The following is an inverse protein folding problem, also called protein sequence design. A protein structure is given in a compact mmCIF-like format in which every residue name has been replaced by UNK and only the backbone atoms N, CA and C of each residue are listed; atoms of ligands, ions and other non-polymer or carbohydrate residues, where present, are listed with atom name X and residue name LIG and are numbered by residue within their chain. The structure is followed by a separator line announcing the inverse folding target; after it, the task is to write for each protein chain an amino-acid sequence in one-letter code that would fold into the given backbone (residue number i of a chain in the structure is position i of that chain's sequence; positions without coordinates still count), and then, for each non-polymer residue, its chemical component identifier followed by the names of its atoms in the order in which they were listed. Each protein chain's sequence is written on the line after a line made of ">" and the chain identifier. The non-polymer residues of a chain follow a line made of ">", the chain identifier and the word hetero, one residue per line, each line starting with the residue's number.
data_IF_287026359503
#
_entry.id   IF_287026359503
#
_cell.length_a   1.000
_cell.length_b   1.000
_cell.length_c   1.000
_cell.angle_alpha   90.00
_cell.angle_beta   90.00
_cell.angle_gamma   90.00
#
_symmetry.space_group_name_H-M   'P 1'
#
loop_
_entity.id
_entity.type
_entity.pdbx_description
1 polymer ?
#
# COMPACT_ATOMS: atom_id res chain seq x y z
N UNK A 1 19.26 3.05 23.96
CA UNK A 1 18.65 3.81 23.25
C UNK A 1 17.65 3.22 22.14
N UNK A 2 16.53 3.71 22.16
CA UNK A 2 14.83 3.05 22.10
C UNK A 2 15.43 4.21 20.21
N UNK A 3 15.39 3.54 19.23
CA UNK A 3 15.04 3.91 17.78
C UNK A 3 13.60 3.94 17.36
N UNK A 4 12.79 5.04 17.40
CA UNK A 4 11.57 4.74 16.88
C UNK A 4 11.58 5.06 15.52
N UNK A 5 10.43 4.10 15.08
CA UNK A 5 10.54 4.45 13.28
C UNK A 5 9.17 4.28 13.16
N UNK A 6 8.74 5.11 12.12
CA UNK A 6 7.50 5.57 11.92
C UNK A 6 7.63 5.59 10.28
N UNK A 7 6.27 4.85 9.76
CA UNK A 7 5.85 4.80 8.75
C UNK A 7 4.64 5.59 8.37
N UNK A 8 4.48 6.80 7.60
CA UNK A 8 3.23 7.28 7.52
C UNK A 8 2.31 6.91 5.84
N UNK A 9 1.36 5.62 5.79
CA UNK A 9 0.69 5.70 4.84
C UNK A 9 -0.59 7.02 4.15
N UNK A 10 -0.60 7.18 3.61
CA UNK A 10 -1.81 8.54 3.27
C UNK A 10 -2.75 7.86 2.49
N UNK A 11 -3.65 7.48 3.31
CA UNK A 11 -5.01 6.99 2.50
C UNK A 11 -5.82 8.52 2.89
N UNK A 12 -6.48 8.50 1.96
CA UNK A 12 -7.62 9.18 0.88
C UNK A 12 -8.97 9.52 1.88
N UNK A 13 -9.41 10.53 2.28
CA UNK A 13 -9.66 11.51 3.57
C UNK A 13 -10.94 10.86 4.41
N UNK A 14 -11.34 9.53 3.79
CA UNK A 14 -12.82 8.92 4.84
C UNK A 14 -12.59 7.97 5.72
N UNK A 15 -11.23 7.81 6.22
CA UNK A 15 -11.20 6.80 7.09
C UNK A 15 -9.44 7.40 8.01
N UNK A 16 -9.59 7.51 8.72
CA UNK A 16 -8.76 8.63 9.62
C UNK A 16 -7.23 8.10 9.77
N UNK A 17 -6.30 9.39 9.38
CA UNK A 17 -4.76 8.60 8.48
C UNK A 17 -4.33 7.74 9.94
N UNK A 18 -3.94 6.89 9.83
CA UNK A 18 -3.41 5.70 10.49
C UNK A 18 -1.48 6.42 10.77
N UNK A 19 -0.76 7.15 11.50
CA UNK A 19 0.47 7.31 11.40
C UNK A 19 0.80 5.98 12.28
N UNK A 20 1.71 5.10 11.87
CA UNK A 20 2.21 4.28 12.59
C UNK A 20 3.29 4.03 12.95
N UNK A 21 3.89 4.28 14.04
CA UNK A 21 5.03 3.94 15.06
C UNK A 21 5.63 2.59 14.86
N UNK A 22 6.40 2.39 14.75
CA UNK A 22 7.23 1.09 14.91
C UNK A 22 8.48 1.14 16.04
N UNK A 23 8.10 1.09 17.06
CA UNK A 23 9.28 0.95 17.99
C UNK A 23 10.40 -0.17 18.14
N UNK A 24 11.88 0.31 18.54
CA UNK A 24 12.88 -0.94 18.62
C UNK A 24 13.27 -0.69 19.73
N UNK A 25 13.07 -1.97 20.67
CA UNK A 25 14.08 -2.20 21.94
C UNK A 25 15.36 -2.76 21.53
N UNK A 26 16.19 -2.28 21.42
CA UNK A 26 17.66 -2.99 21.92
C UNK A 26 17.89 -3.87 22.32
N UNK A 27 17.27 -4.40 23.83
CA UNK A 27 18.00 -5.08 24.65
C UNK A 27 17.19 -6.60 24.81
N UNK A 28 16.28 -7.06 23.85
CA UNK A 28 15.17 -8.23 23.83
C UNK A 28 14.91 -8.25 22.36
N UNK A 29 15.69 -9.12 21.89
CA UNK A 29 15.36 -9.73 19.94
C UNK A 29 14.11 -9.48 19.86
N UNK A 30 13.84 -8.00 19.00
CA UNK A 30 12.96 -7.19 19.72
C UNK A 30 11.31 -7.60 18.33
N UNK A 31 10.38 -8.16 18.26
CA UNK A 31 9.83 -7.50 17.52
C UNK A 31 9.29 -6.22 17.34
N UNK A 32 9.09 -5.86 16.24
CA UNK A 32 8.49 -4.25 15.51
C UNK A 32 7.15 -4.46 15.59
N UNK A 33 6.88 -4.01 16.86
CA UNK A 33 5.17 -3.46 17.27
C UNK A 33 4.56 -2.08 16.39
N UNK A 34 4.11 -2.33 15.27
CA UNK A 34 3.24 -1.37 14.54
C UNK A 34 1.62 -0.92 15.05
N UNK A 35 2.35 0.59 15.75
CA UNK A 35 1.23 0.99 16.76
C UNK A 35 0.82 2.09 16.22
N UNK A 36 -0.35 2.39 16.22
CA UNK A 36 -1.11 3.64 15.43
C UNK A 36 -0.77 4.67 16.75
N UNK A 37 -1.02 5.74 15.89
CA UNK A 37 -0.77 7.27 17.41
C UNK A 37 -2.02 7.16 18.35
N UNK A 38 -1.55 6.92 19.43
CA UNK A 38 -2.13 7.02 20.70
C UNK A 38 -3.17 8.44 20.91
N UNK A 39 -4.40 7.89 21.32
CA UNK A 39 -5.53 8.89 21.14
C UNK A 39 -4.85 10.13 22.04
N UNK A 40 -4.15 10.25 23.16
CA UNK A 40 -3.31 11.62 23.78
C UNK A 40 -2.25 12.42 23.07
N UNK A 41 -1.96 11.16 22.18
CA UNK A 41 -0.81 11.93 21.29
C UNK A 41 -1.23 13.01 20.68
N UNK A 42 -2.26 12.14 19.40
CA UNK A 42 -3.10 12.55 18.43
C UNK A 42 -3.81 13.61 18.90
N UNK A 43 -4.55 13.90 20.25
CA UNK A 43 -5.19 15.51 21.02
C UNK A 43 -4.12 16.24 20.97
N UNK A 44 -3.22 16.33 21.34
CA UNK A 44 -2.04 16.81 21.93
C UNK A 44 -1.57 17.40 20.53
N UNK A 45 -0.97 16.34 19.16
CA UNK A 45 -0.85 17.54 18.04
C UNK A 45 -1.78 17.91 17.19
N UNK A 46 -2.88 17.68 17.69
CA UNK A 46 -3.90 18.26 16.88
C UNK A 46 -4.40 19.43 17.78
N UNK A 47 -4.18 19.76 19.10
CA UNK A 47 -4.93 21.26 19.95
C UNK A 47 -3.61 22.44 18.90
N UNK A 48 -2.41 22.06 18.99
CA UNK A 48 -1.12 22.42 18.65
C UNK A 48 -1.41 23.33 16.99
N UNK A 49 -2.06 22.03 15.86
CA UNK A 49 -2.44 21.97 14.52
C UNK A 49 -3.60 23.47 14.91
N UNK A 50 -4.65 22.90 15.41
CA UNK A 50 -5.42 23.64 15.33
C UNK A 50 -5.27 25.22 15.63
N UNK A 51 -4.12 25.90 16.81
CA UNK A 51 -4.39 27.12 17.21
C UNK A 51 -3.56 27.87 16.08
N UNK A 52 -2.19 26.67 15.34
CA UNK A 52 -2.07 27.28 14.16
C UNK A 52 -2.59 27.58 13.19
N UNK A 53 -3.73 26.77 12.51
CA UNK A 53 -4.58 26.74 11.52
C UNK A 53 -4.95 28.44 12.32
N UNK A 54 -5.86 28.41 13.36
CA UNK A 54 -6.61 29.71 13.69
C UNK A 54 -5.87 31.33 13.26
N UNK A 55 -4.38 30.94 13.86
CA UNK A 55 -3.60 32.28 13.69
C UNK A 55 -3.19 32.09 12.12
N UNK A 56 -3.50 31.60 11.20
CA UNK A 56 -2.91 31.90 9.38
C UNK A 56 -4.17 32.06 8.98
N UNK A 57 -5.58 31.57 9.54
CA UNK A 57 -6.77 32.13 9.05
C UNK A 57 -6.96 33.68 9.24
N UNK A 58 -6.71 34.05 10.37
CA UNK A 58 -6.51 35.44 11.20
C UNK A 58 -5.86 36.29 10.48
N UNK A 59 -4.60 35.91 9.84
CA UNK A 59 -3.71 36.73 9.35
C UNK A 59 -3.75 36.50 7.70
N UNK A 60 -4.78 35.86 7.08
CA UNK A 60 -5.59 36.43 5.31
C UNK A 60 -5.15 35.25 4.78
N UNK A 61 -4.65 34.23 5.52
CA UNK A 61 -4.34 32.98 4.70
C UNK A 61 -5.18 32.11 4.18
N UNK A 62 -4.78 31.03 3.59
CA UNK A 62 -6.22 30.12 3.40
C UNK A 62 -5.94 29.06 4.61
N UNK A 63 -6.79 28.46 4.62
CA UNK A 63 -6.96 27.36 5.65
C UNK A 63 -5.98 26.30 4.96
N UNK A 64 -4.97 25.55 6.18
CA UNK A 64 -4.65 24.20 5.62
C UNK A 64 -5.39 23.37 4.87
N UNK A 65 -5.23 22.81 3.65
CA UNK A 65 -5.49 21.56 3.47
C UNK A 65 -5.41 19.98 4.49
N UNK A 66 -6.26 19.03 4.28
CA UNK A 66 -6.38 17.89 5.25
C UNK A 66 -4.53 17.19 5.41
N UNK A 67 -3.98 17.57 4.17
CA UNK A 67 -3.03 16.32 3.78
C UNK A 67 -1.79 17.00 4.47
N UNK A 68 -1.64 18.86 4.42
CA UNK A 68 -0.76 19.44 5.29
C UNK A 68 -1.07 19.35 6.87
N UNK A 69 -2.32 19.51 7.23
CA UNK A 69 -3.02 19.11 8.61
C UNK A 69 -2.20 18.03 9.22
N UNK A 70 -2.39 16.51 8.20
CA UNK A 70 -1.81 15.01 8.49
C UNK A 70 -0.34 15.15 8.32
N UNK A 71 0.26 15.68 7.75
CA UNK A 71 1.92 15.94 7.22
C UNK A 71 2.33 16.93 8.90
N UNK A 72 2.00 17.84 9.50
CA UNK A 72 2.49 18.95 10.63
C UNK A 72 1.86 17.63 11.71
N UNK A 73 1.08 17.18 11.79
CA UNK A 73 0.66 16.01 12.77
C UNK A 73 1.78 15.14 12.65
N UNK A 74 2.27 14.72 11.95
CA UNK A 74 3.04 13.34 12.01
C UNK A 74 4.59 13.91 12.03
N UNK A 75 5.10 15.30 11.78
CA UNK A 75 6.11 16.04 12.06
C UNK A 75 6.18 16.30 13.94
N UNK A 76 4.91 16.33 14.29
CA UNK A 76 5.42 17.26 15.67
C UNK A 76 4.82 15.59 16.30
N UNK A 77 4.66 14.94 15.63
CA UNK A 77 4.53 13.63 16.39
C UNK A 77 5.72 12.88 16.50
N UNK A 78 6.61 12.87 15.66
CA UNK A 78 8.24 12.21 15.51
C UNK A 78 8.68 12.93 16.78
N UNK A 79 8.57 14.23 16.55
CA UNK A 79 9.79 14.85 17.60
C UNK A 79 8.92 14.80 18.96
N UNK A 80 7.94 14.73 19.45
CA UNK A 80 7.33 13.85 20.64
C UNK A 80 8.11 12.70 20.87
N UNK A 81 7.87 12.12 20.31
CA UNK A 81 8.46 10.50 20.38
C UNK A 81 9.94 10.38 19.99
N UNK A 82 10.44 11.25 20.05
CA UNK A 82 12.01 11.68 19.84
C UNK A 82 12.61 10.40 18.45
N UNK A 83 11.50 10.82 17.87
CA UNK A 83 12.23 9.35 16.46
C UNK A 83 13.17 9.93 16.05
N UNK A 84 14.53 9.03 15.63
CA UNK A 84 15.61 8.57 15.07
C UNK A 84 15.91 8.83 13.75
N UNK A 85 14.63 8.22 13.40
CA UNK A 85 14.53 7.82 11.50
C UNK A 85 13.33 8.44 11.63
N UNK A 86 12.79 8.85 10.51
CA UNK A 86 10.56 9.33 10.29
C UNK A 86 11.16 8.89 8.76
N UNK A 87 10.58 8.20 7.98
CA UNK A 87 10.09 7.62 6.89
C UNK A 87 8.60 7.93 6.34
N UNK A 88 9.21 9.22 5.27
CA UNK A 88 8.29 10.02 4.72
C UNK A 88 8.30 9.75 3.30
N UNK A 89 6.77 9.43 2.99
CA UNK A 89 6.01 9.20 1.60
C UNK A 89 5.81 10.72 1.00
N UNK A 90 5.89 11.20 0.16
CA UNK A 90 5.42 12.26 -0.98
C UNK A 90 4.24 11.92 -1.48
N UNK A 91 3.54 13.16 -0.61
CA UNK A 91 1.92 12.56 -1.49
C UNK A 91 1.50 12.73 -3.09
N UNK A 92 2.37 13.83 -3.44
CA UNK A 92 2.19 14.38 -4.77
C UNK A 92 3.14 15.22 -5.55
N UNK A 93 4.03 14.47 -6.33
CA UNK A 93 5.19 15.29 -7.21
C UNK A 93 6.37 15.92 -6.35
N UNK A 94 6.16 16.59 -5.56
CA UNK A 94 7.71 16.59 -4.72
C UNK A 94 7.58 17.89 -4.14
N UNK A 95 8.22 18.75 -5.71
CA UNK A 95 8.50 20.33 -4.94
C UNK A 95 7.11 20.80 -4.25
N UNK A 96 6.56 21.13 -4.31
CA UNK A 96 4.72 21.35 -3.67
C UNK A 96 4.61 20.96 -2.79
N UNK A 97 5.15 19.32 -2.29
CA UNK A 97 4.52 18.56 -1.45
C UNK A 97 4.47 19.13 0.01
N UNK A 98 3.66 18.77 0.79
CA UNK A 98 3.94 19.35 1.83
C UNK A 98 4.71 18.67 3.13
N UNK A 99 5.02 17.47 2.93
CA UNK A 99 6.51 16.43 3.07
C UNK A 99 7.69 17.38 2.53
N UNK A 100 7.83 18.16 1.85
CA UNK A 100 8.88 19.07 1.46
C UNK A 100 9.75 20.03 2.17
N UNK A 101 9.15 20.03 3.23
CA UNK A 101 9.32 21.71 4.49
C UNK A 101 10.64 21.02 5.35
N UNK A 102 10.97 19.67 4.64
CA UNK A 102 12.33 18.94 5.41
C UNK A 102 13.86 19.44 4.63
N UNK A 103 14.44 20.39 5.54
CA UNK A 103 15.76 20.72 4.97
C UNK A 103 16.65 19.76 4.73
N UNK A 104 17.17 18.84 5.50
CA UNK A 104 17.49 17.95 4.36
C UNK A 104 17.54 16.52 4.52
N UNK A 105 17.58 15.81 3.76
CA UNK A 105 16.95 14.38 4.04
C UNK A 105 18.42 13.33 4.07
N UNK A 106 18.44 12.66 4.65
CA UNK A 106 19.71 11.37 4.83
C UNK A 106 19.45 10.49 3.85
N UNK A 107 18.28 10.17 3.26
CA UNK A 107 18.16 9.41 1.93
C UNK A 107 17.04 9.66 1.57
N UNK A 108 17.28 10.22 0.06
CA UNK A 108 16.10 9.62 -0.99
C UNK A 108 15.80 9.27 -2.00
N UNK A 109 14.61 8.33 -1.58
CA UNK A 109 14.25 6.95 -2.65
C UNK A 109 13.34 7.39 -3.78
N UNK A 110 13.65 7.08 -4.87
CA UNK A 110 12.87 7.38 -5.89
C UNK A 110 12.77 5.99 -6.50
N UNK A 111 11.27 5.77 -6.14
CA UNK A 111 10.66 4.48 -6.61
C UNK A 111 10.03 4.42 -8.21
N UNK A 112 9.37 3.56 -8.64
CA UNK A 112 8.77 3.05 -9.45
C UNK A 112 7.73 4.64 -10.50
N UNK A 113 7.95 5.06 -11.44
CA UNK A 113 7.28 6.52 -11.98
C UNK A 113 6.53 5.74 -12.77
N UNK A 114 4.98 5.60 -12.43
CA UNK A 114 4.04 5.66 -13.30
C UNK A 114 2.55 6.79 -13.90
N UNK A 115 2.19 6.69 -15.07
CA UNK A 115 1.10 7.71 -15.65
C UNK A 115 -0.37 8.09 -14.81
N UNK A 116 -0.21 8.22 -13.41
CA UNK A 116 -1.63 8.46 -12.34
C UNK A 116 -0.72 10.25 -12.32
N UNK A 117 -1.75 10.47 -11.86
CA UNK A 117 -1.68 11.99 -11.73
C UNK A 117 -0.74 13.05 -12.51
N UNK A 118 -0.95 12.62 -14.27
CA UNK A 118 -0.01 13.40 -15.37
C UNK A 118 -0.11 14.70 -15.05
N UNK A 119 -0.94 15.63 -14.74
CA UNK A 119 -0.83 16.99 -14.51
C UNK A 119 -0.28 17.56 -13.57
N UNK A 120 0.53 16.82 -12.51
CA UNK A 120 1.47 17.15 -11.79
C UNK A 120 2.86 16.41 -11.61
N UNK A 121 2.80 15.41 -11.93
CA UNK A 121 4.19 14.85 -12.54
C UNK A 121 5.20 15.16 -13.37
N UNK A 122 6.27 16.06 -12.95
CA UNK A 122 7.52 16.23 -13.46
C UNK A 122 8.50 15.25 -12.87
N UNK A 123 8.13 13.90 -13.34
CA UNK A 123 9.52 13.52 -12.95
C UNK A 123 11.11 13.72 -13.53
N UNK A 124 10.87 14.40 -14.74
CA UNK A 124 12.40 14.75 -14.60
C UNK A 124 12.58 15.58 -13.71
N UNK A 125 11.99 16.41 -12.96
CA UNK A 125 12.65 17.16 -12.17
C UNK A 125 12.98 16.27 -10.82
N UNK A 126 12.97 15.37 -10.51
CA UNK A 126 13.31 14.89 -9.31
C UNK A 126 14.26 14.64 -9.61
N UNK A 127 14.32 13.31 -10.61
CA UNK A 127 15.91 13.40 -11.33
C UNK A 127 16.85 14.09 -11.49
N UNK A 128 16.32 15.60 -11.77
CA UNK A 128 17.28 16.50 -11.51
C UNK A 128 17.58 17.42 -10.78
N UNK A 129 16.84 17.07 -9.40
CA UNK A 129 17.26 17.67 -8.68
C UNK A 129 17.97 16.56 -7.71
N UNK A 130 18.47 16.44 -8.06
CA UNK A 130 19.23 14.92 -7.35
C UNK A 130 20.34 15.31 -7.34
N UNK A 131 20.46 15.52 -8.66
CA UNK A 131 21.80 15.99 -9.41
C UNK A 131 22.09 16.27 -8.82
N UNK A 132 21.97 17.82 -8.60
CA UNK A 132 22.27 19.26 -8.59
C UNK A 132 22.71 19.97 -7.06
N UNK A 133 21.57 18.31 -6.05
CA UNK A 133 22.14 18.75 -4.78
C UNK A 133 23.53 17.80 -4.59
N UNK A 134 24.36 17.28 -5.70
CA UNK A 134 25.33 16.92 -5.45
C UNK A 134 25.39 15.28 -4.37
N UNK A 135 24.16 14.66 -4.58
CA UNK A 135 24.23 13.69 -3.51
C UNK A 135 24.52 12.60 -4.53
N UNK A 136 25.01 11.17 -3.68
CA UNK A 136 25.24 10.13 -4.35
C UNK A 136 24.49 9.11 -5.17
N UNK A 137 24.71 9.01 -6.19
CA UNK A 137 23.08 8.31 -6.73
C UNK A 137 23.78 6.56 -6.61
N UNK A 138 22.78 5.84 -6.08
CA UNK A 138 22.56 4.58 -6.34
C UNK A 138 21.65 3.58 -7.01
N UNK A 139 21.93 2.69 -8.07
CA UNK A 139 20.78 2.40 -9.27
C UNK A 139 20.73 1.20 -8.38
N UNK A 140 19.64 0.82 -8.39
CA UNK A 140 19.07 -0.73 -8.00
C UNK A 140 19.17 -1.30 -8.99
N UNK A 141 20.22 -2.39 -9.04
CA UNK A 141 20.19 -3.64 -10.04
C UNK A 141 19.43 -4.93 -9.65
N UNK A 142 18.15 -4.21 -10.50
CA UNK A 142 17.09 -5.49 -10.12
C UNK A 142 17.72 -7.36 -10.43
N UNK A 143 19.08 -7.03 -12.12
CA UNK A 143 18.90 -8.59 -12.48
C UNK A 143 19.90 -9.10 -11.71
N UNK A 144 20.23 -8.29 -10.59
CA UNK A 144 21.52 -9.23 -9.32
C UNK A 144 20.67 -9.94 -8.54
N UNK A 145 19.20 -9.54 -8.52
CA UNK A 145 18.24 -10.79 -7.87
C UNK A 145 18.18 -11.95 -8.60
N UNK A 146 18.29 -12.99 -7.48
CA UNK A 146 18.36 -14.56 -7.41
C UNK A 146 17.26 -15.06 -6.88
N UNK A 147 16.06 -15.19 -7.10
CA UNK A 147 15.02 -15.79 -6.25
C UNK A 147 15.04 -17.17 -6.31
N UNK A 148 15.12 -17.65 -5.12
CA UNK A 148 15.41 -18.96 -4.37
C UNK A 148 14.19 -19.62 -4.61
N UNK A 149 13.22 -19.35 -3.89
CA UNK A 149 11.42 -19.77 -3.69
C UNK A 149 10.91 -18.77 -3.43
N UNK A 150 9.68 -18.92 -4.59
CA UNK A 150 8.43 -17.76 -4.32
C UNK A 150 6.86 -18.77 -4.42
N UNK A 151 6.53 -18.36 -3.09
CA UNK A 151 4.94 -18.99 -3.07
C UNK A 151 4.08 -18.22 -2.08
N UNK A 152 3.17 -18.66 -1.69
CA UNK A 152 1.94 -18.26 -1.00
C UNK A 152 2.52 -17.79 0.63
N UNK A 153 3.49 -18.38 0.81
CA UNK A 153 4.34 -18.52 2.17
C UNK A 153 5.23 -16.57 1.83
N UNK A 154 5.11 -16.16 0.96
CA UNK A 154 6.67 -15.18 0.66
C UNK A 154 7.21 -15.81 -0.59
N UNK A 155 8.54 -14.78 -0.62
CA UNK A 155 9.62 -15.03 -1.59
C UNK A 155 10.43 -15.22 -0.57
N UNK A 156 11.47 -16.43 -1.03
CA UNK A 156 13.15 -16.14 -0.29
C UNK A 156 14.04 -15.80 -1.67
N UNK A 157 14.75 -15.30 -1.27
CA UNK A 157 15.59 -14.39 -2.36
C UNK A 157 17.73 -13.96 -1.99
N UNK A 158 18.33 -13.88 -3.16
CA UNK A 158 19.63 -13.34 -2.62
C UNK A 158 19.65 -12.08 -3.48
N UNK A 159 20.27 -11.16 -3.18
CA UNK A 159 21.18 -9.85 -3.97
C UNK A 159 22.07 -9.31 -3.05
N UNK A 160 22.91 -9.79 -4.51
CA UNK A 160 24.78 -8.94 -4.31
C UNK A 160 25.00 -10.02 -3.14
N UNK A 161 25.56 -9.52 -2.32
CA UNK A 161 26.35 -10.35 -1.39
C UNK A 161 25.10 -10.26 0.28
N UNK A 162 24.48 -9.47 -0.01
CA UNK A 162 23.28 -10.03 0.83
C UNK A 162 22.52 -11.56 0.43
N UNK A 163 22.25 -12.21 1.56
CA UNK A 163 22.07 -13.35 0.92
C UNK A 163 21.03 -13.99 2.05
N UNK A 164 20.17 -15.42 2.05
CA UNK A 164 19.56 -15.89 2.81
C UNK A 164 18.08 -14.47 3.21
N UNK A 165 17.55 -13.92 2.09
CA UNK A 165 16.73 -13.17 2.59
C UNK A 165 15.26 -13.62 2.14
N UNK A 166 14.74 -12.89 3.01
CA UNK A 166 12.53 -13.70 2.88
C UNK A 166 11.87 -12.13 3.36
N UNK A 167 10.79 -12.07 1.93
CA UNK A 167 9.60 -10.94 2.33
C UNK A 167 8.40 -12.42 2.79
N UNK A 168 7.65 -11.91 3.69
CA UNK A 168 6.10 -12.38 3.59
C UNK A 168 4.85 -11.96 2.27
N UNK A 169 5.65 -10.46 2.19
CA UNK A 169 4.89 -9.83 1.00
C UNK A 169 4.70 -10.35 -0.30
N UNK A 170 4.00 -10.90 -0.96
CA UNK A 170 3.39 -11.46 -1.63
C UNK A 170 3.68 -10.68 -3.37
N UNK A 171 4.58 -11.34 -4.23
CA UNK A 171 4.80 -10.66 -5.52
C UNK A 171 5.90 -10.06 -5.98
N UNK A 172 6.62 -10.01 -6.91
CA UNK A 172 7.86 -9.90 -7.30
C UNK A 172 8.13 -8.63 -7.13
N UNK A 173 7.29 -7.42 -7.50
CA UNK A 173 7.36 -6.32 -7.04
C UNK A 173 7.55 -5.71 -5.60
N UNK A 174 7.07 -6.81 -4.76
CA UNK A 174 8.03 -6.73 -3.46
C UNK A 174 9.26 -7.28 -3.14
N UNK A 175 9.67 -7.89 -3.85
CA UNK A 175 11.19 -7.80 -4.18
C UNK A 175 11.84 -7.10 -4.71
N UNK A 176 11.56 -6.05 -5.39
CA UNK A 176 11.95 -4.69 -6.18
C UNK A 176 12.33 -4.03 -4.75
N UNK A 177 10.89 -3.76 -4.28
CA UNK A 177 10.72 -2.77 -3.07
C UNK A 177 11.80 -3.33 -2.01
N UNK A 178 11.79 -4.60 -1.84
CA UNK A 178 12.85 -4.85 -0.56
C UNK A 178 14.19 -4.62 -0.69
N UNK A 179 14.61 -4.66 -2.20
CA UNK A 179 15.74 -4.14 -3.04
C UNK A 179 15.62 -2.86 -2.69
N UNK A 180 15.17 -2.01 -2.88
CA UNK A 180 15.07 -0.77 -2.90
C UNK A 180 15.38 0.14 -1.16
N UNK A 181 14.48 -0.84 -0.42
CA UNK A 181 15.14 -0.81 1.05
C UNK A 181 16.25 -1.41 1.29
N UNK A 182 17.14 -1.96 1.26
CA UNK A 182 18.56 -2.33 1.24
C UNK A 182 19.24 -1.41 1.36
N UNK A 183 19.10 -1.07 -0.03
CA UNK A 183 20.17 0.19 -0.70
C UNK A 183 19.71 1.44 -0.28
N UNK A 184 18.68 1.93 0.76
CA UNK A 184 18.54 3.19 1.14
C UNK A 184 19.29 3.14 2.67
N UNK A 185 19.09 1.30 3.41
CA UNK A 185 19.72 1.07 4.47
C UNK A 185 21.30 1.31 4.19
N UNK A 186 21.84 0.71 3.46
CA UNK A 186 22.94 0.71 3.08
C UNK A 186 23.47 2.40 3.09
N UNK A 187 22.78 3.50 2.42
CA UNK A 187 23.15 4.52 2.45
C UNK A 187 23.20 5.45 3.74
N UNK A 188 22.01 4.82 4.49
CA UNK A 188 22.07 5.30 6.03
C UNK A 188 23.18 4.64 6.61
N UNK A 189 23.90 3.36 6.25
CA UNK A 189 25.08 3.21 7.52
C UNK A 189 26.32 4.43 6.60
N UNK A 190 26.67 4.67 5.24
CA UNK A 190 27.36 5.25 5.37
C UNK A 190 27.20 6.86 5.76
N UNK A 191 25.61 7.18 6.70
CA UNK A 191 25.82 7.81 7.38
C UNK A 191 25.44 8.14 8.35
N UNK A 192 26.41 6.97 8.99
CA UNK A 192 26.50 7.08 10.54
C UNK A 192 26.09 5.92 11.27
N UNK A 193 25.01 5.31 10.76
CA UNK A 193 24.20 4.43 11.29
C UNK A 193 24.50 3.03 11.35
N UNK A 194 24.40 2.19 12.03
CA UNK A 194 24.70 0.66 12.15
C UNK A 194 23.80 -0.36 11.95
N UNK A 195 23.16 -0.63 10.79
CA UNK A 195 22.24 -1.93 10.39
C UNK A 195 23.09 -2.76 9.39
N UNK A 196 23.16 -4.00 10.45
CA UNK A 196 23.94 -4.91 9.73
C UNK A 196 23.16 -5.87 9.47
N UNK A 197 23.24 -7.00 9.14
CA UNK A 197 22.20 -7.74 8.06
C UNK A 197 21.36 -8.86 8.71
N UNK A 198 21.53 -8.99 9.69
CA UNK A 198 20.10 -9.73 10.70
C UNK A 198 19.15 -8.41 10.74
N UNK A 199 19.40 -7.56 10.98
CA UNK A 199 18.50 -5.94 11.31
C UNK A 199 17.92 -6.41 9.83
N UNK A 200 18.18 -6.34 8.79
CA UNK A 200 17.75 -6.42 7.33
C UNK A 200 16.91 -7.43 7.20
N UNK A 201 17.40 -8.66 7.41
CA UNK A 201 16.59 -9.79 7.65
C UNK A 201 15.36 -9.80 8.31
N UNK A 202 15.72 -9.61 9.88
CA UNK A 202 14.36 -9.09 10.43
C UNK A 202 13.57 -7.94 10.18
N UNK A 203 13.91 -7.03 9.67
CA UNK A 203 12.76 -5.77 9.06
C UNK A 203 12.36 -6.29 7.51
N UNK A 204 12.52 -7.11 6.93
CA UNK A 204 11.96 -7.81 5.16
C UNK A 204 10.78 -8.81 6.13
N UNK A 205 11.67 -9.73 7.15
CA UNK A 205 10.42 -11.04 7.48
C UNK A 205 9.26 -10.48 7.95
N UNK A 206 9.19 -9.34 9.08
CA UNK A 206 8.40 -8.44 9.56
C UNK A 206 7.83 -7.56 8.77
N UNK A 207 7.80 -7.24 7.69
CA UNK A 207 7.50 -6.61 6.73
C UNK A 207 6.14 -7.02 6.48
N UNK A 208 4.93 -6.23 6.32
CA UNK A 208 3.89 -6.00 6.14
C UNK A 208 3.09 -4.24 5.61
N UNK A 209 2.16 -5.11 4.53
CA UNK A 209 1.36 -4.11 3.90
C UNK A 209 -0.09 -4.45 3.65
N UNK A 210 -0.78 -3.78 4.44
CA UNK A 210 -2.54 -4.22 4.24
C UNK A 210 -3.01 -3.40 2.61
N UNK A 211 -3.81 -4.32 2.14
CA UNK A 211 -4.10 -4.37 0.60
C UNK A 211 -3.22 -4.02 -0.25
N UNK A 212 -1.53 -4.47 -0.44
CA UNK A 212 -1.00 -4.96 -1.66
C UNK A 212 -0.86 -6.28 -1.72
N UNK A 213 -1.67 -7.23 -2.15
CA UNK A 213 -2.06 -8.83 -2.28
C UNK A 213 -1.83 -9.38 -1.11
N UNK A 214 -2.46 -8.48 -0.11
CA UNK A 214 -2.76 -9.57 1.13
C UNK A 214 -3.21 -10.29 1.41
N UNK A 215 -3.23 -11.70 1.40
CA UNK A 215 -3.68 -12.89 1.77
C UNK A 215 -4.32 -12.69 3.09
N UNK A 216 -5.39 -12.78 3.71
CA UNK A 216 -6.49 -12.29 4.38
C UNK A 216 -6.76 -14.30 5.23
N UNK A 217 -7.51 -14.86 4.50
CA UNK A 217 -7.60 -16.29 4.50
C UNK A 217 -7.02 -17.28 3.38
N UNK A 218 -6.99 -18.79 4.16
CA UNK A 218 -6.85 -19.36 3.33
C UNK A 218 -7.27 -20.72 2.99
N UNK A 219 -8.48 -20.46 3.55
CA UNK A 219 -9.56 -21.85 2.82
C UNK A 219 -10.86 -21.19 2.83
N UNK A 220 -11.92 -20.70 1.83
CA UNK A 220 -10.86 -19.98 0.66
C UNK A 220 -10.08 -19.35 0.61
N UNK A 221 -8.98 -19.17 -0.31
CA UNK A 221 -8.12 -18.08 -0.59
C UNK A 221 -8.91 -16.58 -0.60
N UNK A 222 -8.66 -16.02 0.29
CA UNK A 222 -9.11 -14.38 -0.02
C UNK A 222 -8.26 -13.64 0.03
N UNK A 223 -8.26 -12.94 -0.79
CA UNK A 223 -6.60 -11.57 -1.57
C UNK A 223 -7.35 -10.28 -1.15
N UNK A 224 -6.84 -9.46 -0.91
CA UNK A 224 -7.46 -7.77 -0.51
C UNK A 224 -5.62 -7.07 -1.66
N UNK A 225 -6.35 -6.13 -2.72
CA UNK A 225 -5.22 -5.07 -3.11
C UNK A 225 -5.81 -4.21 -3.25
N UNK A 226 -5.18 -3.27 -3.25
CA UNK A 226 -5.65 -1.32 -3.39
C UNK A 226 -5.58 -1.03 -5.21
N UNK A 227 -5.26 -2.27 -5.98
CA UNK A 227 -5.39 -1.83 -7.23
C UNK A 227 -6.52 -0.56 -8.59
N UNK A 228 -6.44 0.17 -8.45
CA UNK A 228 -7.21 1.10 -9.06
C UNK A 228 -7.06 2.33 -9.99
N UNK A 229 -5.67 1.70 -11.14
CA UNK A 229 -5.08 2.32 -11.93
C UNK A 229 -4.29 1.72 -12.77
N UNK A 230 -4.07 1.62 -14.23
CA UNK A 230 -3.78 0.58 -14.61
C UNK A 230 -2.55 -0.22 -14.34
N UNK A 231 -1.50 0.40 -13.89
CA UNK A 231 -0.16 0.01 -13.89
C UNK A 231 0.11 -0.92 -12.64
N UNK A 232 -1.27 -0.66 -11.50
CA UNK A 232 -1.23 -1.70 -10.35
C UNK A 232 -2.01 -3.04 -10.68
N UNK A 233 -3.10 -2.96 -11.91
CA UNK A 233 -3.84 -3.70 -12.29
C UNK A 233 -2.98 -4.54 -13.02
N UNK A 234 -2.17 -4.31 -13.92
CA UNK A 234 -1.25 -5.67 -14.56
C UNK A 234 -0.39 -6.26 -13.63
N UNK A 235 0.30 -5.26 -12.48
CA UNK A 235 0.86 -5.85 -11.17
C UNK A 235 0.00 -6.96 -10.28
N UNK A 236 -1.18 -6.45 -10.57
CA UNK A 236 -2.41 -7.13 -9.96
C UNK A 236 -2.87 -8.66 -10.48
N UNK A 237 -2.86 -8.18 -11.94
CA UNK A 237 -2.92 -9.53 -12.62
C UNK A 237 -1.78 -10.26 -13.00
N UNK A 238 -0.55 -9.88 -13.01
CA UNK A 238 0.69 -10.57 -12.78
C UNK A 238 0.61 -11.63 -11.50
N UNK A 239 0.22 -11.14 -10.47
CA UNK A 239 0.32 -11.93 -9.39
C UNK A 239 -0.40 -13.10 -9.25
N UNK A 240 -1.96 -12.61 -9.73
CA UNK A 240 -2.85 -13.74 -9.50
C UNK A 240 -2.61 -15.05 -10.62
N UNK A 241 -2.24 -14.38 -11.81
CA UNK A 241 -1.77 -15.48 -12.78
C UNK A 241 -0.44 -16.96 -11.89
N UNK A 242 0.51 -15.92 -11.28
CA UNK A 242 1.37 -16.40 -10.62
C UNK A 242 1.15 -17.45 -9.02
N UNK A 243 0.10 -16.86 -8.63
CA UNK A 243 0.09 -17.22 -6.80
C UNK A 243 -1.35 -18.54 -7.23
N UNK A 244 -2.41 -17.78 -7.97
CA UNK A 244 -3.77 -18.45 -8.10
C UNK A 244 -3.82 -19.33 -9.31
N UNK A 245 -2.91 -19.90 -9.56
CA UNK A 245 -3.31 -21.04 -10.71
C UNK A 245 -4.00 -22.28 -10.25
N UNK A 246 -4.82 -22.90 -11.13
CA UNK A 246 -5.69 -23.84 -11.03
C UNK A 246 -6.94 -23.54 -10.13
N UNK A 247 -7.21 -22.53 -9.97
CA UNK A 247 -8.59 -22.06 -9.00
C UNK A 247 -9.22 -21.15 -9.84
N UNK A 248 -10.98 -21.55 -9.52
CA UNK A 248 -12.01 -20.72 -9.90
C UNK A 248 -11.61 -19.25 -9.09
N UNK A 249 -11.80 -18.03 -10.08
CA UNK A 249 -11.23 -16.81 -9.23
C UNK A 249 -12.94 -15.96 -9.61
N UNK A 250 -12.68 -15.62 -8.28
CA UNK A 250 -13.96 -14.97 -8.15
C UNK A 250 -13.70 -13.51 -7.52
N UNK A 251 -14.05 -12.53 -8.70
CA UNK A 251 -13.79 -10.93 -7.78
C UNK A 251 -14.34 -10.05 -7.05
N UNK A 252 -14.81 -9.41 -5.86
CA UNK A 252 -15.16 -8.29 -5.95
C UNK A 252 -14.28 -6.63 -6.00
N UNK A 253 -14.97 -6.18 -7.23
CA UNK A 253 -14.49 -4.86 -7.44
C UNK A 253 -15.46 -3.58 -7.47
N UNK A 254 -15.05 -2.74 -6.46
CA UNK A 254 -15.46 -1.58 -6.11
C UNK A 254 -14.16 -0.81 -6.81
N UNK A 255 -15.14 0.44 -7.46
CA UNK A 255 -13.70 1.87 -8.31
C UNK A 255 -14.81 2.89 -8.29
N UNK A 256 -13.74 3.86 -7.68
CA UNK A 256 -14.14 5.23 -7.99
C UNK A 256 -14.38 5.64 -9.58
N UNK A 257 -15.53 7.00 -9.58
CA UNK A 257 -16.06 7.47 -11.27
C UNK A 257 -14.46 7.87 -11.92
N UNK A 258 -13.80 8.32 -10.95
CA UNK A 258 -12.53 9.54 -11.41
C UNK A 258 -11.44 8.47 -11.98
N UNK A 259 -11.72 7.17 -12.12
CA UNK A 259 -10.44 6.13 -12.46
C UNK A 259 -10.86 5.56 -13.55
N UNK A 260 -9.39 5.21 -13.87
CA UNK A 260 -9.47 4.41 -15.34
C UNK A 260 -10.20 2.73 -15.26
N UNK A 261 -11.42 2.51 -14.68
CA UNK A 261 -11.23 1.25 -14.78
C UNK A 261 -11.55 0.27 -15.63
N UNK A 262 -11.49 1.11 -16.82
CA UNK A 262 -11.83 0.06 -18.16
C UNK A 262 -10.43 -0.82 -18.36
N UNK A 263 -9.44 -0.21 -18.00
CA UNK A 263 -7.89 -0.48 -17.94
C UNK A 263 -7.86 -1.25 -16.62
N UNK A 264 -8.31 -1.26 -15.94
CA UNK A 264 -8.61 -1.91 -14.34
C UNK A 264 -9.41 -3.39 -14.98
N UNK A 265 -9.97 -3.25 -15.67
CA UNK A 265 -10.80 -4.75 -15.82
C UNK A 265 -9.70 -5.54 -16.95
N UNK A 266 -9.43 -4.82 -17.84
CA UNK A 266 -8.51 -5.21 -19.02
C UNK A 266 -6.85 -6.06 -18.76
N UNK A 267 -6.72 -5.34 -17.39
CA UNK A 267 -5.50 -6.14 -16.92
C UNK A 267 -5.74 -7.67 -15.98
N UNK A 268 -6.92 -7.71 -15.46
CA UNK A 268 -7.45 -8.55 -14.60
C UNK A 268 -8.14 -9.65 -14.86
N UNK A 269 -9.31 -8.96 -15.48
CA UNK A 269 -10.88 -9.81 -15.21
C UNK A 269 -10.33 -10.81 -16.60
N UNK A 270 -9.60 -11.25 -17.26
CA UNK A 270 -8.97 -12.66 -18.29
C UNK A 270 -8.77 -13.61 -17.52
N UNK A 271 -8.50 -13.42 -16.47
CA UNK A 271 -8.18 -14.54 -15.19
C UNK A 271 -9.79 -14.78 -14.30
N UNK A 272 -10.23 -13.63 -14.62
CA UNK A 272 -12.22 -14.27 -13.99
C UNK A 272 -13.08 -15.04 -14.19
N UNK A 273 -13.45 -15.92 -13.16
CA UNK A 273 -14.42 -16.66 -14.00
C UNK A 273 -16.42 -15.68 -13.43
N UNK A 274 -15.29 -15.10 -12.22
CA UNK A 274 -16.93 -13.87 -12.47
C UNK A 274 -16.60 -12.84 -11.53
N UNK A 275 -17.36 -11.47 -12.13
CA UNK A 275 -16.94 -10.50 -10.93
C UNK A 275 -17.98 -9.65 -10.53
N UNK A 276 -18.17 -9.70 -9.13
CA UNK A 276 -19.19 -8.94 -8.64
C UNK A 276 -19.20 -7.79 -8.42
N UNK A 277 -19.75 -6.79 -8.71
CA UNK A 277 -19.84 -5.71 -8.78
C UNK A 277 -20.48 -4.72 -7.51
N UNK A 278 -19.59 -4.02 -6.76
CA UNK A 278 -19.82 -3.24 -5.41
C UNK A 278 -19.88 -1.52 -6.29
N UNK A 279 -20.71 -1.17 -5.14
CA UNK A 279 -20.62 0.35 -4.85
C UNK A 279 -19.59 0.95 -3.92
N UNK A 280 -18.27 1.63 -3.97
CA UNK A 280 -17.77 1.47 -3.04
C UNK A 280 -17.98 2.56 -2.35
N UNK A 281 -17.66 3.07 -0.70
CA UNK A 281 -18.55 3.94 0.21
C UNK A 281 -18.37 5.46 -0.53
N UNK A 282 -18.92 6.38 -0.24
CA UNK A 282 -18.78 7.84 -0.46
C UNK A 282 -18.91 8.17 -2.32
N UNK A 283 -19.40 9.69 -2.37
CA UNK A 283 -19.50 9.97 -3.64
C UNK A 283 -19.08 9.60 -4.51
N UNK A 284 -17.77 9.54 -4.70
CA UNK A 284 -17.07 9.18 -5.93
C UNK A 284 -17.26 8.05 -6.28
N UNK A 285 -17.55 6.78 -5.46
CA UNK A 285 -17.75 5.17 -5.87
C UNK A 285 -18.64 5.39 -7.19
N UNK A 286 -18.22 4.45 -8.17
CA UNK A 286 -18.96 3.94 -9.53
C UNK A 286 -20.07 3.13 -8.82
N UNK A 287 -21.18 3.30 -9.21
CA UNK A 287 -22.40 2.57 -9.36
C UNK A 287 -22.26 1.10 -9.52
N UNK A 288 -22.37 -0.17 -8.67
CA UNK A 288 -22.31 -1.49 -9.17
C UNK A 288 -22.61 -1.78 -10.51
N UNK A 289 -24.13 -1.44 -11.04
CA UNK A 289 -24.65 -1.63 -11.98
C UNK A 289 -24.01 -1.56 -13.06
N UNK A 290 -23.18 -0.02 -13.13
CA UNK A 290 -22.36 0.75 -14.02
C UNK A 290 -20.86 -0.05 -14.70
N UNK A 291 -20.76 -0.42 -13.48
CA UNK A 291 -19.15 -1.48 -13.40
C UNK A 291 -20.02 -2.65 -14.15
N UNK A 292 -21.23 -2.79 -14.09
CA UNK A 292 -21.12 -4.70 -14.46
C UNK A 292 -21.45 -4.51 -15.68
N UNK A 293 -22.07 -3.35 -16.16
CA UNK A 293 -22.36 -2.91 -17.71
C UNK A 293 -21.34 -3.38 -18.26
N UNK A 294 -20.32 -2.22 -17.69
CA UNK A 294 -18.57 -1.74 -18.47
C UNK A 294 -18.33 -3.26 -18.63
N UNK A 295 -17.98 -3.92 -17.77
CA UNK A 295 -17.67 -5.32 -17.85
C UNK A 295 -17.83 -6.42 -18.74
N UNK A 296 -19.37 -6.16 -19.00
CA UNK A 296 -20.15 -7.01 -19.75
C UNK A 296 -19.77 -6.77 -21.02
N UNK A 297 -19.77 -5.67 -21.65
CA UNK A 297 -19.20 -4.61 -22.80
C UNK A 297 -18.19 -5.29 -23.24
N UNK A 298 -17.07 -5.37 -22.33
CA UNK A 298 -15.83 -6.26 -22.47
C UNK A 298 -15.62 -7.44 -22.71
N UNK A 299 -16.50 -8.27 -22.38
CA UNK A 299 -17.00 -9.61 -22.71
C UNK A 299 -16.66 -10.61 -21.28
N UNK A 300 -16.37 -9.83 -20.34
CA UNK A 300 -16.37 -10.44 -18.67
C UNK A 300 -17.92 -10.82 -17.96
N UNK A 301 -17.75 -12.06 -17.31
CA UNK A 301 -19.03 -12.66 -16.98
C UNK A 301 -19.21 -11.29 -15.31
N UNK A 302 -19.92 -10.71 -15.43
CA UNK A 302 -20.14 -9.90 -14.05
C UNK A 302 -21.86 -9.75 -13.89
N UNK A 303 -21.45 -9.81 -12.40
CA UNK A 303 -23.02 -9.40 -11.63
C UNK A 303 -23.16 -8.09 -11.00
N UNK A 304 -24.40 -7.54 -10.51
CA UNK A 304 -23.98 -6.26 -9.75
C UNK A 304 -24.84 -6.65 -8.08
N UNK A 305 -23.72 -6.86 -7.17
CA UNK A 305 -23.97 -7.12 -5.90
C UNK A 305 -24.48 -6.31 -5.13
N UNK A 306 -24.08 -5.08 -5.70
CA UNK A 306 -24.50 -3.59 -4.58
C UNK A 306 -23.59 -3.13 -4.12
N UNK A 307 -23.20 -4.53 -2.81
CA UNK A 307 -22.75 -4.37 -1.34
C UNK A 307 -21.62 -5.40 -1.35
N UNK A 308 -20.76 -5.83 -0.21
CA UNK A 308 -19.35 -6.58 0.37
C UNK A 308 -20.69 -7.92 1.02
N UNK A 309 -21.75 -7.67 1.47
CA UNK A 309 -22.19 -8.55 1.99
C UNK A 309 -23.04 -9.48 1.10
N UNK A 310 -24.11 -9.00 0.39
CA UNK A 310 -24.19 -9.56 -0.89
C UNK A 310 -23.51 -9.92 -2.10
N UNK A 311 -22.51 -9.70 -1.83
CA UNK A 311 -21.15 -10.09 -3.23
C UNK A 311 -20.38 -11.39 -2.25
N UNK A 312 -20.40 -11.20 -1.05
CA UNK A 312 -19.92 -13.12 -0.54
C UNK A 312 -21.11 -13.94 -0.61
N UNK A 313 -22.40 -13.65 -0.22
CA UNK A 313 -23.52 -14.45 -0.43
C UNK A 313 -23.60 -14.72 -1.75
N UNK A 314 -23.92 -14.12 -2.71
CA UNK A 314 -23.06 -14.30 -4.37
C UNK A 314 -22.21 -15.46 -4.59
N UNK A 315 -21.47 -15.06 -4.17
CA UNK A 315 -19.80 -16.15 -4.21
C UNK A 315 -20.12 -17.37 -3.67
N UNK A 316 -20.74 -17.67 -2.63
CA UNK A 316 -20.69 -18.55 -1.68
C UNK A 316 -22.41 -19.60 -2.44
N UNK A 317 -22.80 -18.91 -2.81
CA UNK A 317 -24.27 -19.78 -3.38
C UNK A 317 -23.78 -20.36 -5.16
N UNK A 318 -22.72 -19.42 -5.80
CA UNK A 318 -22.42 -19.71 -7.00
C UNK A 318 -20.83 -20.94 -7.12
N UNK A 319 -20.06 -20.65 -5.72
CA UNK A 319 -19.05 -22.08 -5.14
C UNK A 319 -20.09 -23.09 -4.91
N UNK A 320 -20.95 -23.10 -4.60
CA UNK A 320 -22.18 -24.04 -4.20
C UNK A 320 -22.70 -24.77 -5.54
N UNK A 321 -23.41 -23.96 -6.25
CA UNK A 321 -23.84 -24.88 -7.23
C UNK A 321 -23.02 -25.10 -8.33
N UNK A 322 -21.49 -25.13 -7.93
CA UNK A 322 -20.22 -25.21 -9.14
C UNK A 322 -19.77 -26.62 -8.26
N UNK A 323 -20.24 -26.79 -7.20
CA UNK A 323 -19.90 -27.99 -6.41
C UNK A 323 -18.23 -27.65 -5.95
N UNK A 324 -17.94 -26.35 -5.46
CA UNK A 324 -16.60 -26.72 -5.10
C UNK A 324 -16.39 -26.31 -4.20
N UNK A 325 -15.19 -27.13 -3.58
CA UNK A 325 -14.50 -27.01 -2.09
C UNK A 325 -14.10 -25.97 -1.65
N UNK A 326 -13.40 -25.25 -0.89
CA UNK A 326 -13.18 -23.91 -0.01
C UNK A 326 -11.28 -24.09 -0.99
N UNK A 327 -11.23 -25.38 -1.55
CA UNK A 327 -9.77 -25.29 -1.72
C UNK A 327 -9.60 -24.95 -3.21
N UNK A 328 -10.91 -25.42 -3.76
CA UNK A 328 -11.39 -25.00 -5.50
C UNK A 328 -11.39 -23.95 -5.80
N UNK A 329 -11.24 -22.51 -5.24
CA UNK A 329 -11.62 -20.97 -5.67
C UNK A 329 -10.65 -20.58 -4.71
N UNK A 330 -10.41 -19.17 -5.12
CA UNK A 330 -10.04 -17.94 -4.55
C UNK A 330 -11.18 -16.60 -5.22
N UNK A 331 -10.80 -15.79 -3.71
CA UNK A 331 -11.57 -14.42 -4.13
C UNK A 331 -10.93 -13.41 -3.65
N UNK A 332 -11.07 -12.34 -4.82
CA UNK A 332 -9.83 -11.20 -4.94
C UNK A 332 -10.95 -9.94 -5.00
N UNK A 333 -10.83 -9.34 -3.91
CA UNK A 333 -11.04 -8.26 -3.78
C UNK A 333 -10.28 -6.76 -4.23
N UNK A 334 -10.47 -6.05 -5.27
CA UNK A 334 -9.76 -4.82 -5.33
C UNK A 334 -10.58 -3.69 -6.42
N UNK A 335 -9.66 -2.65 -6.70
CA UNK A 335 -10.66 -1.35 -7.10
C UNK A 335 -10.61 0.02 -6.08
N UNK A 336 -10.46 -0.23 -5.15
CA UNK A 336 -10.16 1.05 -4.28
C UNK A 336 -9.78 0.68 -3.02
N UNK A 337 -8.86 1.37 -2.16
CA UNK A 337 -8.63 0.89 -1.02
C UNK A 337 -10.17 1.54 0.13
N UNK A 338 -10.59 1.96 -0.38
CA UNK A 338 -11.62 2.19 0.47
C UNK A 338 -12.49 1.07 1.23
N UNK A 339 -12.69 0.17 0.87
CA UNK A 339 -13.60 -0.68 0.91
C UNK A 339 -12.94 -1.77 1.85
N UNK A 340 -11.60 -2.01 1.39
CA UNK A 340 -10.94 -3.10 1.59
C UNK A 340 -11.05 -3.62 2.56
N UNK A 341 -11.24 -2.52 4.67
CA UNK A 341 -11.22 -2.91 5.65
C UNK A 341 -12.77 -3.90 6.12
N UNK A 342 -13.28 -3.27 5.28
CA UNK A 342 -14.87 -3.64 5.11
C UNK A 342 -14.80 -5.17 4.73
N UNK A 343 -14.54 -5.57 3.74
CA UNK A 343 -14.15 -6.95 3.15
C UNK A 343 -13.34 -7.59 4.09
N UNK A 344 -12.79 -7.27 4.79
CA UNK A 344 -11.98 -7.98 5.62
C UNK A 344 -12.89 -8.40 6.65
N UNK A 345 -13.71 -7.02 7.47
CA UNK A 345 -14.58 -7.35 8.61
C UNK A 345 -15.89 -8.54 8.44
N UNK A 346 -16.30 -8.23 6.86
CA UNK A 346 -17.57 -9.04 6.44
C UNK A 346 -16.82 -10.75 6.06
N UNK A 347 -16.07 -10.61 5.79
CA UNK A 347 -14.95 -12.15 5.79
C UNK A 347 -15.00 -12.61 6.34
N UNK A 348 -14.96 -11.92 8.09
CA UNK A 348 -14.59 -12.27 9.62
C UNK A 348 -15.99 -13.57 9.97
N UNK A 349 -16.93 -12.02 9.43
CA UNK A 349 -18.37 -12.78 9.98
C UNK A 349 -18.70 -14.11 9.16
N UNK A 350 -18.69 -13.81 8.19
CA UNK A 350 -18.88 -15.22 6.95
C UNK A 350 -18.39 -16.41 6.96
N UNK A 351 -16.55 -16.18 6.95
CA UNK A 351 -15.93 -17.51 7.13
C UNK A 351 -15.28 -18.13 8.35
N UNK A 352 -15.56 -17.17 9.71
CA UNK A 352 -15.04 -16.95 10.83
C UNK A 352 -15.54 -18.19 11.65
#
# INVERSE_FOLDING_TARGET
>A
ETGTRVQTTSNEPETGSRVQTTSIQPETGTKVQVTSIEKEDYTFCMEQIQEACARMVKAGMAHPTSFEIETALAFIYFRRKKCDIAVLETGMGGSLDATNIIPTAKCAVLTSISMDHLEYLXXXXXXXXXXSQKADLTIADFSAINIRRMGMEGTEFDYKENKELSIKLLGVNQVYNAVTAILAIEALNGNGYTININHIREGLQDASWPGRFERIKDEPVIILDGAHNADAALALGKNIRTYLQGKVLYYIMGVFKDKDYQAVLRHTADCSSMIFCITPPGPRGLPSKQLQEEALKLGYLAEDAGDIHSALGLISSEAAANKLNSEDYAIIAFGSLSFLNEVREEVNKTFG
#
